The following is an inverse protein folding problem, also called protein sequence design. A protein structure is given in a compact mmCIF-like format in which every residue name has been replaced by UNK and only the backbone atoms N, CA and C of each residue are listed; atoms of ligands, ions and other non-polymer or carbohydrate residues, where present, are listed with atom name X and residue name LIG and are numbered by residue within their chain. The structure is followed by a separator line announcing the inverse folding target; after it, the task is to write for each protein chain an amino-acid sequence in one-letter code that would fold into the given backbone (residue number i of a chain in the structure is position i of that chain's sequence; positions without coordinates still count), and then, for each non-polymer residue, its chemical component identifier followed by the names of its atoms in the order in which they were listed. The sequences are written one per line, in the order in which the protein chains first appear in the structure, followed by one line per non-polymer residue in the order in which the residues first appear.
data_IF_685243085234
#
_entry.id   IF_685243085234
#
_cell.length_a   1.000
_cell.length_b   1.000
_cell.length_c   1.000
_cell.angle_alpha   90.00
_cell.angle_beta   90.00
_cell.angle_gamma   90.00
#
_symmetry.space_group_name_H-M   'P 1'
#
loop_
_entity.id
_entity.type
_entity.pdbx_description
1 polymer ?
#
# COMPACT_ATOMS: atom_id res chain seq x y z
N UNK A 1 -6.91 -14.57 10.09
CA UNK A 1 -7.67 -15.17 9.52
C UNK A 1 -7.22 -13.70 7.84
N UNK A 2 -6.84 -13.27 6.81
CA UNK A 2 -6.59 -12.43 5.87
C UNK A 2 -8.02 -12.82 5.74
N UNK A 3 -9.33 -11.38 5.62
CA UNK A 3 -10.37 -11.89 4.52
C UNK A 3 -10.09 -12.04 3.38
N UNK A 4 -11.19 -12.88 3.04
CA UNK A 4 -11.43 -13.48 1.69
C UNK A 4 -11.53 -12.27 0.62
N UNK A 5 -12.44 -11.06 1.02
CA UNK A 5 -13.02 -10.25 0.45
C UNK A 5 -12.71 -8.90 1.15
N UNK A 6 -12.08 -7.89 -0.10
CA UNK A 6 -12.23 -6.48 0.48
C UNK A 6 -12.74 -5.30 -0.24
N UNK A 7 -13.55 -4.89 0.32
CA UNK A 7 -14.40 -3.63 -0.54
C UNK A 7 -13.39 -2.09 0.20
N UNK A 8 -13.38 -1.22 -0.78
CA UNK A 8 -13.67 0.32 -0.64
C UNK A 8 -14.37 1.12 -1.31
N UNK A 9 -14.63 2.05 -0.94
CA UNK A 9 -15.54 2.98 -1.33
C UNK A 9 -15.05 4.55 -1.74
N UNK A 10 -14.90 4.84 -2.63
CA UNK A 10 -13.97 6.41 -2.91
C UNK A 10 -15.16 7.32 -3.60
N UNK A 11 -15.38 8.05 -2.89
CA UNK A 11 -16.35 9.42 -3.03
C UNK A 11 -15.74 10.44 -3.22
N UNK A 12 -15.98 11.50 -4.17
CA UNK A 12 -15.26 12.87 -4.35
C UNK A 12 -15.92 13.55 -3.19
N UNK A 13 -15.19 14.43 -2.43
CA UNK A 13 -15.50 15.20 -1.38
C UNK A 13 -14.71 16.87 -1.82
N UNK A 14 -13.73 16.89 -2.87
CA UNK A 14 -13.90 18.18 -3.49
C UNK A 14 -13.04 17.81 -4.73
N UNK A 15 -12.92 19.24 -5.29
CA UNK A 15 -12.11 18.96 -6.88
C UNK A 15 -11.01 18.07 -6.94
N UNK A 16 -10.28 17.25 -6.28
CA UNK A 16 -9.27 16.95 -6.47
C UNK A 16 -8.94 15.61 -5.48
N UNK A 17 -9.83 16.01 -4.15
CA UNK A 17 -9.77 15.49 -2.81
C UNK A 17 -11.10 14.40 -2.88
N UNK A 18 -10.63 13.21 -2.03
CA UNK A 18 -11.97 12.01 -2.23
C UNK A 18 -11.93 11.48 -1.03
N UNK A 19 -12.83 11.12 0.08
CA UNK A 19 -12.97 10.64 1.11
C UNK A 19 -12.64 8.74 0.46
N UNK A 20 -12.25 8.07 1.29
CA UNK A 20 -12.40 6.39 1.68
C UNK A 20 -13.20 6.03 2.52
N UNK A 21 -13.43 4.91 2.38
CA UNK A 21 -14.44 4.76 3.58
C UNK A 21 -13.97 2.80 3.23
N UNK A 22 -14.04 2.09 4.53
CA UNK A 22 -13.50 1.10 4.36
C UNK A 22 -15.14 -0.07 4.27
N UNK A 23 -15.45 -0.14 3.55
CA UNK A 23 -17.02 -1.52 3.57
C UNK A 23 -16.82 -2.24 4.67
N UNK A 24 -17.86 -2.66 5.59
CA UNK A 24 -18.23 -3.31 6.48
C UNK A 24 -17.02 -3.64 7.46
N UNK A 25 -16.40 -2.27 7.60
CA UNK A 25 -15.40 -2.13 8.95
C UNK A 25 -16.20 -0.38 9.80
N UNK A 26 -16.00 -0.84 11.21
CA UNK A 26 -16.13 0.65 11.91
C UNK A 26 -15.13 1.58 12.00
N UNK A 27 -14.04 1.62 10.83
CA UNK A 27 -12.96 2.37 10.59
C UNK A 27 -13.63 3.79 10.38
N UNK A 28 -12.82 4.82 10.85
CA UNK A 28 -12.79 6.44 10.34
C UNK A 28 -12.65 6.62 8.78
N UNK A 29 -12.77 7.17 7.88
CA UNK A 29 -12.34 7.36 6.47
C UNK A 29 -11.44 8.25 6.43
N UNK A 30 -10.63 7.95 5.60
CA UNK A 30 -9.19 8.68 5.08
C UNK A 30 -9.69 9.52 3.90
N UNK A 31 -9.24 11.11 4.32
CA UNK A 31 -9.23 11.68 3.21
C UNK A 31 -7.88 11.38 2.34
N UNK A 32 -7.77 11.57 0.78
CA UNK A 32 -7.25 11.87 -0.17
C UNK A 32 -7.39 12.87 -0.45
N UNK A 33 -5.89 13.59 -0.70
CA UNK A 33 -6.22 15.17 -1.88
C UNK A 33 -4.35 15.15 -2.34
N UNK A 34 -4.80 15.80 -3.59
CA UNK A 34 -3.65 16.08 -4.15
C UNK A 34 -2.83 17.21 -3.97
N UNK A 35 -1.81 17.60 -3.94
CA UNK A 35 -0.97 18.93 -3.23
C UNK A 35 -1.59 19.90 -4.58
N UNK A 36 -0.98 21.32 -4.00
CA UNK A 36 -1.12 21.61 -5.16
C UNK A 36 -0.43 22.39 -6.14
N UNK A 37 -0.97 22.76 -7.49
CA UNK A 37 -2.07 23.14 -7.73
C UNK A 37 -3.08 22.76 -8.14
N UNK A 38 -3.15 21.34 -7.81
CA UNK A 38 -4.18 20.38 -8.34
C UNK A 38 -5.13 20.11 -6.87
N UNK A 39 -5.15 19.98 -6.07
CA UNK A 39 -5.44 20.01 -4.64
C UNK A 39 -5.14 21.09 -3.73
N UNK A 40 -5.48 20.43 -2.69
CA UNK A 40 -5.03 21.50 -1.41
C UNK A 40 -4.22 20.64 -0.28
N UNK A 41 -3.85 19.48 -0.52
CA UNK A 41 -2.61 18.72 0.19
C UNK A 41 -3.49 18.46 1.71
N UNK A 42 -4.84 18.44 1.54
CA UNK A 42 -5.18 18.37 3.13
C UNK A 42 -5.12 16.86 3.26
N UNK A 43 -4.59 15.92 2.87
CA UNK A 43 -4.51 14.34 3.05
C UNK A 43 -3.31 13.66 2.07
N UNK A 44 -2.84 12.69 1.87
CA UNK A 44 -1.96 11.75 1.39
C UNK A 44 -2.29 12.42 0.15
N UNK A 45 -1.89 12.01 -0.59
CA UNK A 45 -2.02 11.70 -2.58
C UNK A 45 -1.83 10.14 -2.64
N UNK A 46 -3.15 9.58 -3.63
CA UNK A 46 -2.63 8.20 -3.65
C UNK A 46 -1.55 7.51 -4.06
N UNK A 47 -0.62 7.85 -4.00
CA UNK A 47 0.45 7.43 -4.36
C UNK A 47 1.36 7.13 -2.76
N UNK A 48 0.60 7.53 -2.02
CA UNK A 48 1.51 7.60 -0.41
C UNK A 48 0.83 6.43 -0.21
N UNK A 49 -0.78 6.01 -0.17
CA UNK A 49 -1.19 4.96 0.71
C UNK A 49 -0.71 3.43 0.12
N UNK A 50 -0.28 3.25 -0.87
CA UNK A 50 0.13 1.46 -1.04
C UNK A 50 1.30 1.80 -1.37
N UNK A 51 2.73 2.91 -1.21
CA UNK A 51 3.41 2.90 0.11
C UNK A 51 3.11 2.58 1.87
N UNK A 52 2.20 3.33 2.23
CA UNK A 52 2.16 3.14 3.50
C UNK A 52 1.23 1.32 3.72
N UNK A 53 0.90 0.81 2.39
CA UNK A 53 0.50 -0.65 2.69
C UNK A 53 1.26 -1.21 2.74
N UNK A 54 2.34 -0.92 1.65
CA UNK A 54 3.75 -1.85 1.69
C UNK A 54 4.58 -2.33 3.02
N UNK A 55 4.90 -0.81 3.58
CA UNK A 55 5.57 -0.09 4.79
C UNK A 55 4.96 -0.93 5.88
N UNK A 56 3.33 -0.96 6.40
CA UNK A 56 3.40 -1.48 7.21
C UNK A 56 2.57 -3.25 7.33
N UNK A 57 2.76 -3.09 5.90
CA UNK A 57 2.77 -4.87 5.75
C UNK A 57 3.78 -5.73 6.25
N UNK A 58 5.02 -5.08 6.10
CA UNK A 58 6.47 -5.62 5.89
C UNK A 58 6.67 -5.38 7.61
N UNK A 59 6.39 -4.80 8.55
CA UNK A 59 6.88 -4.36 9.53
C UNK A 59 5.60 -5.47 10.19
N UNK A 60 4.49 -5.42 10.04
CA UNK A 60 3.69 -6.53 10.54
C UNK A 60 4.59 -7.84 10.20
N UNK A 61 4.75 -8.23 9.29
CA UNK A 61 5.50 -9.53 8.55
C UNK A 61 6.85 -9.85 9.40
N UNK A 62 7.79 -8.73 9.57
CA UNK A 62 8.99 -9.12 10.26
C UNK A 62 8.44 -9.07 11.80
N UNK A 63 7.20 -8.45 12.45
CA UNK A 63 6.87 -8.23 13.49
C UNK A 63 6.49 -9.84 14.41
N UNK A 64 5.46 -10.42 12.92
CA UNK A 64 4.98 -11.69 13.38
C UNK A 64 6.05 -12.63 13.14
N UNK A 65 7.41 -12.72 12.04
CA UNK A 65 8.16 -13.59 12.40
C UNK A 65 9.01 -13.90 13.32
N UNK A 66 9.31 -12.86 14.22
CA UNK A 66 10.09 -12.68 15.48
C UNK A 66 9.23 -13.25 16.39
N UNK A 67 8.27 -12.90 16.52
CA UNK A 67 7.48 -13.20 17.88
C UNK A 67 7.36 -14.90 17.97
N UNK A 68 6.93 -15.88 16.82
CA UNK A 68 6.76 -16.79 16.52
C UNK A 68 8.10 -17.62 17.13
N UNK A 69 9.26 -16.98 17.04
CA UNK A 69 10.33 -16.71 17.54
C UNK A 69 10.79 -16.98 18.78
N UNK A 70 9.69 -16.27 19.80
CA UNK A 70 9.88 -15.78 21.07
C UNK A 70 11.19 -14.81 21.27
N UNK A 71 11.16 -14.21 20.19
CA UNK A 71 11.87 -12.44 20.12
C UNK A 71 11.22 -11.49 20.17
N UNK A 72 10.83 -10.48 21.19
CA UNK A 72 10.36 -9.22 21.17
C UNK A 72 11.25 -8.08 20.00
N UNK A 73 10.84 -7.38 18.76
CA UNK A 73 11.73 -6.80 18.48
C UNK A 73 11.50 -5.31 18.68
N UNK A 74 10.26 -5.14 19.51
CA UNK A 74 9.63 -3.47 20.09
C UNK A 74 10.58 -2.81 20.38
N UNK A 75 10.47 -1.08 19.62
CA UNK A 75 9.41 -1.03 18.28
C UNK A 75 10.04 -1.55 17.57
N UNK A 76 8.97 -1.27 16.50
CA UNK A 76 9.24 -1.90 14.92
C UNK A 76 8.96 -0.58 14.52
N UNK A 77 9.94 0.04 13.95
CA UNK A 77 8.73 1.06 12.37
C UNK A 77 9.91 0.39 11.03
N UNK A 78 8.88 1.18 10.47
CA UNK A 78 9.01 1.21 8.98
C UNK A 78 9.47 2.50 8.48
N UNK A 79 10.34 3.08 7.06
CA UNK A 79 10.04 3.97 6.62
C UNK A 79 10.05 3.56 5.10
N UNK A 80 9.50 3.73 3.66
CA UNK A 80 9.72 4.02 2.70
C UNK A 80 9.79 5.24 1.50
N UNK A 81 10.74 4.95 0.57
CA UNK A 81 10.93 5.76 -0.26
C UNK A 81 10.19 5.55 -1.57
N UNK A 82 9.64 5.93 -2.28
CA UNK A 82 9.24 5.80 -3.42
C UNK A 82 10.14 7.12 -5.02
N UNK A 83 10.50 5.93 -5.39
CA UNK A 83 10.92 7.14 -6.70
C UNK A 83 9.65 6.88 -7.86
N UNK A 84 10.10 8.45 -8.44
CA UNK A 84 8.92 8.30 -9.25
C UNK A 84 9.37 8.34 -10.99
N UNK A 85 8.74 7.62 -11.92
CA UNK A 85 9.98 7.34 -13.27
C UNK A 85 8.64 8.12 -14.14
N UNK A 86 9.35 8.02 -16.03
CA UNK A 86 8.49 8.27 -16.77
C UNK A 86 8.55 7.21 -17.65
N UNK A 87 7.48 6.50 -17.82
CA UNK A 87 7.69 5.20 -19.19
C UNK A 87 7.90 5.92 -20.66
N UNK A 88 8.60 4.76 -21.30
CA UNK A 88 8.06 5.48 -22.98
C UNK A 88 7.15 6.56 -23.38
N UNK A 89 6.26 6.61 -22.73
CA UNK A 89 5.29 7.44 -23.10
C UNK A 89 5.12 8.67 -22.19
N UNK A 90 5.81 9.10 -21.91
CA UNK A 90 6.43 10.07 -21.05
C UNK A 90 5.30 10.43 -19.90
N UNK A 91 4.79 9.47 -19.40
CA UNK A 91 3.60 9.14 -17.85
C UNK A 91 4.32 8.93 -16.47
N UNK A 92 4.13 9.30 -15.71
CA UNK A 92 4.37 9.28 -15.19
C UNK A 92 4.05 7.65 -13.91
N UNK A 93 4.98 6.95 -13.35
CA UNK A 93 4.62 5.84 -12.76
C UNK A 93 5.18 5.68 -11.68
N UNK A 94 5.14 4.69 -10.75
CA UNK A 94 6.03 4.42 -9.41
C UNK A 94 6.99 3.26 -10.38
N UNK A 95 8.47 4.09 -9.97
CA UNK A 95 9.24 2.93 -10.72
C UNK A 95 10.16 1.97 -9.38
N UNK A 96 9.97 2.38 -8.44
CA UNK A 96 10.97 1.74 -7.53
C UNK A 96 10.21 2.41 -5.86
N UNK A 97 10.43 1.32 -5.07
CA UNK A 97 9.91 1.66 -3.75
C UNK A 97 10.78 0.56 -2.69
N UNK A 98 11.63 1.47 -2.21
CA UNK A 98 12.68 1.16 -0.84
C UNK A 98 12.00 1.29 0.16
N UNK A 99 12.10 0.38 1.10
CA UNK A 99 11.43 -0.02 2.58
C UNK A 99 13.10 -0.47 3.55
N UNK A 100 13.12 0.49 4.16
CA UNK A 100 13.85 0.28 6.01
C UNK A 100 12.82 0.06 6.85
N UNK A 101 13.00 -1.68 7.57
CA UNK A 101 12.41 -1.45 8.78
C UNK A 101 13.87 -1.47 9.95
N UNK A 102 12.86 -0.80 11.02
CA UNK A 102 13.98 -1.01 12.27
C UNK A 102 13.18 -1.61 13.26
N UNK A 103 14.19 -2.24 14.16
CA UNK A 103 14.12 -2.84 15.51
C UNK A 103 14.59 -2.16 16.39
N UNK A 104 13.11 -2.34 17.81
CA UNK A 104 14.22 -1.62 19.04
C UNK A 104 15.72 -2.25 19.59
N UNK A 105 16.08 -3.49 19.01
CA UNK A 105 17.14 -4.70 19.62
C UNK A 105 18.13 -4.60 18.74
N UNK A 106 19.07 -4.61 19.52
CA UNK A 106 20.84 -4.72 18.72
C UNK A 106 20.46 -6.55 17.99
N UNK A 107 21.32 -6.55 16.70
CA UNK A 107 21.46 -7.69 16.05
C UNK A 107 21.64 -9.24 17.24
N UNK A 108 22.57 -8.87 17.85
CA UNK A 108 23.32 -9.50 18.63
C UNK A 108 22.20 -10.30 19.72
N UNK A 109 20.73 -9.64 19.80
CA UNK A 109 20.11 -10.21 20.81
C UNK A 109 18.37 -11.14 19.85
N UNK A 110 19.00 -10.71 18.45
CA UNK A 110 18.36 -11.18 17.34
C UNK A 110 18.81 -12.41 16.99
N UNK A 111 20.00 -13.25 17.61
CA UNK A 111 20.82 -13.69 16.67
C UNK A 111 19.93 -15.07 16.21
N UNK A 112 19.35 -15.87 17.32
CA UNK A 112 18.36 -17.05 17.22
C UNK A 112 17.01 -17.17 16.06
N UNK A 113 16.89 -15.48 15.47
CA UNK A 113 15.76 -15.69 14.60
C UNK A 113 16.68 -15.09 13.38
N UNK A 114 17.49 -14.89 12.96
CA UNK A 114 18.23 -14.74 11.83
C UNK A 114 17.87 -15.21 10.62
N UNK A 115 17.36 -16.76 10.23
CA UNK A 115 17.09 -17.50 9.14
C UNK A 115 15.46 -16.96 8.97
N UNK A 116 14.49 -16.60 9.85
CA UNK A 116 13.32 -16.00 9.70
C UNK A 116 13.38 -14.92 8.99
N UNK A 117 14.49 -13.41 8.82
CA UNK A 117 14.55 -12.88 8.60
C UNK A 117 14.83 -12.71 6.97
N UNK A 118 15.29 -13.73 6.86
CA UNK A 118 15.67 -13.84 4.93
C UNK A 118 14.52 -14.66 4.43
N UNK A 119 13.28 -14.32 4.60
CA UNK A 119 12.16 -15.07 4.39
C UNK A 119 10.86 -14.25 4.50
N UNK A 120 10.70 -13.37 6.03
CA UNK A 120 9.75 -12.80 6.02
C UNK A 120 8.86 -12.05 5.36
N UNK A 121 9.80 -11.36 4.54
CA UNK A 121 8.99 -10.59 3.31
C UNK A 121 7.91 -11.63 2.22
N UNK A 122 8.51 -12.88 2.38
CA UNK A 122 7.93 -13.45 1.17
C UNK A 122 6.20 -14.00 1.93
N UNK A 123 6.15 -13.50 3.19
CA UNK A 123 4.67 -14.02 3.72
C UNK A 123 4.13 -12.40 3.38
N UNK A 124 4.53 -11.17 3.30
CA UNK A 124 3.47 -9.60 3.19
C UNK A 124 2.47 -9.98 2.02
N UNK A 125 1.53 -10.06 2.12
CA UNK A 125 0.56 -9.95 1.38
C UNK A 125 0.70 -9.14 0.08
N UNK A 126 0.62 -7.73 0.33
CA UNK A 126 0.69 -7.07 -0.33
C UNK A 126 1.60 -6.73 -1.02
N UNK A 127 3.05 -6.82 -0.41
CA UNK A 127 4.33 -6.99 -1.14
C UNK A 127 4.32 -7.56 -2.28
N UNK A 128 4.04 -8.76 -2.34
CA UNK A 128 4.41 -9.91 -3.11
C UNK A 128 3.28 -9.50 -4.05
N UNK A 129 2.36 -9.62 -4.29
CA UNK A 129 1.50 -9.26 -5.27
C UNK A 129 1.53 -7.77 -6.01
N UNK A 130 2.15 -6.86 -4.96
CA UNK A 130 2.56 -5.96 -5.53
C UNK A 130 3.49 -6.12 -7.24
N UNK A 131 4.95 -7.01 -6.38
CA UNK A 131 5.94 -7.55 -6.73
C UNK A 131 5.45 -8.17 -8.57
N UNK A 132 4.71 -9.08 -8.19
CA UNK A 132 3.95 -9.98 -9.25
C UNK A 132 3.64 -9.15 -10.27
N UNK A 133 2.78 -7.58 -10.18
CA UNK A 133 1.86 -7.05 -10.81
C UNK A 133 0.31 -7.70 -10.69
N UNK A 134 -0.69 -7.12 -10.07
CA UNK A 134 -2.27 -6.89 -9.81
C UNK A 134 -3.05 -6.79 -11.56
N UNK A 135 -3.78 -7.52 -11.91
CA UNK A 135 -4.24 -7.69 -12.97
C UNK A 135 -5.33 -6.29 -12.80
N UNK A 136 -6.03 -5.03 -13.38
CA UNK A 136 -6.50 -4.42 -13.22
C UNK A 136 -7.74 -3.90 -13.91
N UNK A 137 -8.94 -3.79 -13.88
CA UNK A 137 -9.88 -3.96 -14.72
C UNK A 137 -10.77 -2.83 -14.11
N UNK A 138 -11.29 -1.91 -15.41
CA UNK A 138 -11.57 -0.67 -15.15
C UNK A 138 -13.20 -0.42 -16.21
N UNK A 139 -14.18 0.00 -15.29
CA UNK A 139 -15.81 -0.01 -15.88
C UNK A 139 -16.05 1.82 -15.37
N UNK A 140 -16.51 2.26 -16.69
CA UNK A 140 -16.74 3.69 -16.66
C UNK A 140 -18.22 3.68 -16.66
N UNK A 141 -18.81 3.99 -15.70
CA UNK A 141 -21.05 4.19 -15.78
C UNK A 141 -21.38 5.77 -15.44
N UNK A 142 -22.20 5.86 -16.45
CA UNK A 142 -22.94 7.30 -16.51
C UNK A 142 -24.39 7.45 -14.95
N UNK A 143 -24.83 8.36 -15.15
CA UNK A 143 -25.81 8.45 -14.27
C UNK A 143 -27.07 7.28 -13.97
N UNK A 144 -27.14 6.79 -15.43
CA UNK A 144 -28.31 6.07 -15.37
C UNK A 144 -27.55 4.12 -15.15
N UNK A 145 -26.18 4.53 -15.14
CA UNK A 145 -25.54 3.06 -15.08
C UNK A 145 -25.16 2.31 -16.18
N UNK A 146 -25.56 3.42 -17.46
CA UNK A 146 -24.62 2.43 -18.82
C UNK A 146 -23.25 2.41 -18.78
N UNK A 147 -22.45 1.38 -18.54
CA UNK A 147 -21.18 1.34 -19.16
C UNK A 147 -20.66 1.49 -20.32
N UNK A 148 -19.63 3.02 -20.26
CA UNK A 148 -18.91 3.51 -21.59
C UNK A 148 -18.03 2.17 -21.53
N UNK A 149 -18.25 1.89 -23.00
CA UNK A 149 -17.54 0.63 -24.48
C UNK A 149 -16.17 0.66 -24.30
N UNK A 150 -15.37 0.76 -23.68
CA UNK A 150 -13.60 1.43 -24.04
C UNK A 150 -12.74 0.18 -24.29
N UNK A 151 -11.91 0.42 -25.49
CA UNK A 151 -10.92 -0.43 -25.88
C UNK A 151 -9.79 -0.54 -24.89
N UNK A 152 -9.83 -1.61 -24.28
CA UNK A 152 -8.86 -1.56 -23.39
C UNK A 152 -7.45 -1.63 -24.23
N UNK A 153 -6.80 -0.78 -24.35
CA UNK A 153 -5.51 -0.55 -24.40
C UNK A 153 -4.88 -1.86 -23.66
N UNK A 154 -4.52 -2.62 -23.78
CA UNK A 154 -2.96 -3.35 -22.85
C UNK A 154 -2.21 -2.46 -22.87
N UNK A 155 -1.79 -2.78 -21.18
CA UNK A 155 -0.01 -2.76 -20.88
C UNK A 155 0.50 -3.11 -20.93
#
# INVERSE_FOLDING_TARGET
MSEAHVSVDVAQHARFSFEVTFAGTGLSPVLTDEPPPLGAGRGPNPVRLPAAAVASCLAASLLFALEKQRVDPQPVAAHIDVDMVQNEAGRVRVGAMAVTLSVGKAWADLAAATRMLDRFDAYCVVTESMRAGIPISVAVRDVNGAVLDRETTGV
#
